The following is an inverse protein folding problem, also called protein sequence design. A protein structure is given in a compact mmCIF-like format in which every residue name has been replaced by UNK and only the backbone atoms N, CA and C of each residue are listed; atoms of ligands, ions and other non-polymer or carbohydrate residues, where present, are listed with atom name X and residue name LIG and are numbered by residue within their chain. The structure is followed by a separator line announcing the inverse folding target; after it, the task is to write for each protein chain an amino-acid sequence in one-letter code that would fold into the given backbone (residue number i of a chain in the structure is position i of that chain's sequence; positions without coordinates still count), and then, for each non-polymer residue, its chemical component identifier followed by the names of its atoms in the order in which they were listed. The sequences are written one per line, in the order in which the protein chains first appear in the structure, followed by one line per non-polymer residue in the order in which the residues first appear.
data_IF_526868236027
#
_entry.id   IF_526868236027
#
_cell.length_a   1.000
_cell.length_b   1.000
_cell.length_c   1.000
_cell.angle_alpha   90.00
_cell.angle_beta   90.00
_cell.angle_gamma   90.00
#
_symmetry.space_group_name_H-M   'P 1'
#
loop_
_entity.id
_entity.type
_entity.pdbx_description
1 polymer ?
#
# COMPACT_ATOMS: atom_id res chain seq x y z
N UNK A 1 -10.06 6.30 17.83
CA UNK A 1 -9.87 7.00 16.79
C UNK A 1 -11.11 7.12 15.46
N UNK A 2 -11.31 8.35 15.09
CA UNK A 2 -12.66 8.05 14.63
C UNK A 2 -12.61 7.62 12.60
N UNK A 3 -13.54 6.47 12.89
CA UNK A 3 -13.93 6.13 11.62
C UNK A 3 -14.46 6.64 10.23
N UNK A 4 -15.14 7.56 10.83
CA UNK A 4 -15.24 8.41 9.84
C UNK A 4 -13.92 9.29 9.28
N UNK A 5 -13.64 10.04 9.92
CA UNK A 5 -11.90 10.60 9.66
C UNK A 5 -11.12 9.73 8.70
N UNK A 6 -10.92 8.34 9.14
CA UNK A 6 -10.49 7.37 8.07
C UNK A 6 -11.11 7.39 7.15
N UNK A 7 -12.79 7.37 6.83
CA UNK A 7 -13.09 7.33 5.69
C UNK A 7 -13.49 8.45 4.64
N UNK A 8 -13.38 9.98 5.56
CA UNK A 8 -13.42 11.55 4.50
C UNK A 8 -11.76 11.14 4.01
N UNK A 9 -10.51 11.03 4.97
CA UNK A 9 -9.43 10.43 4.18
C UNK A 9 -9.06 9.98 3.24
N UNK A 10 -10.02 8.99 2.60
CA UNK A 10 -10.10 8.60 1.44
C UNK A 10 -11.26 8.61 0.57
N UNK A 11 -11.91 10.03 0.56
CA UNK A 11 -13.21 10.21 0.21
C UNK A 11 -14.31 9.40 -0.13
N UNK A 12 -14.76 8.60 0.80
CA UNK A 12 -15.14 7.93 1.93
C UNK A 12 -16.43 8.99 2.36
N UNK A 13 -17.89 9.44 2.00
CA UNK A 13 -18.36 10.48 3.03
C UNK A 13 -19.97 9.54 3.48
N UNK A 14 -19.93 8.13 3.29
CA UNK A 14 -20.87 7.06 3.81
C UNK A 14 -20.66 7.20 5.40
N UNK A 15 -22.01 6.77 5.36
CA UNK A 15 -21.83 6.86 7.66
C UNK A 15 -21.22 5.42 7.31
N UNK A 16 -20.94 4.71 8.39
CA UNK A 16 -20.11 3.58 8.52
C UNK A 16 -21.02 2.54 8.95
N UNK A 17 -22.14 2.75 9.27
CA UNK A 17 -22.87 1.99 9.92
C UNK A 17 -24.38 1.33 8.48
N UNK A 18 -23.62 1.90 7.30
CA UNK A 18 -24.93 2.01 5.92
C UNK A 18 -23.50 1.03 5.16
N UNK A 19 -21.95 0.64 5.34
CA UNK A 19 -21.39 -0.32 4.70
C UNK A 19 -21.22 -0.89 5.05
N UNK A 20 -22.12 -2.30 4.53
CA UNK A 20 -21.98 -3.78 4.48
C UNK A 20 -20.49 -4.11 4.11
N UNK A 21 -20.36 -5.62 4.71
CA UNK A 21 -19.02 -6.40 4.17
C UNK A 21 -19.28 -6.99 2.89
N UNK A 22 -19.95 -6.31 2.11
CA UNK A 22 -19.90 -6.61 0.34
C UNK A 22 -18.56 -6.62 0.16
N UNK A 23 -18.25 -7.42 -1.60
CA UNK A 23 -17.34 -7.39 -2.14
C UNK A 23 -17.23 -6.10 -2.87
N UNK A 24 -18.47 -5.46 -3.38
CA UNK A 24 -18.65 -4.04 -3.63
C UNK A 24 -18.12 -3.15 -2.93
N UNK A 25 -18.59 -3.23 -1.66
CA UNK A 25 -17.92 -1.86 -0.43
C UNK A 25 -16.10 -2.43 -0.51
N UNK A 26 -15.53 -3.52 -0.20
CA UNK A 26 -14.52 -4.02 0.33
C UNK A 26 -13.92 -3.31 -0.99
N UNK A 27 -14.17 -3.32 -2.11
CA UNK A 27 -13.33 -3.23 -3.71
C UNK A 27 -13.48 -1.19 -4.09
N UNK A 28 -14.84 -0.62 -3.27
CA UNK A 28 -14.92 0.75 -3.02
C UNK A 28 -13.84 1.50 -2.19
N UNK A 29 -13.75 0.44 -1.02
CA UNK A 29 -12.50 0.68 0.25
C UNK A 29 -11.77 0.73 -0.29
N UNK A 30 -10.65 0.07 -0.82
CA UNK A 30 -9.79 -0.59 -1.53
C UNK A 30 -8.90 0.39 -2.54
N UNK A 31 -9.84 0.68 -3.72
CA UNK A 31 -9.72 1.84 -4.72
C UNK A 31 -9.46 2.88 -3.89
N UNK A 32 -10.13 3.39 -3.56
CA UNK A 32 -10.07 4.77 -2.99
C UNK A 32 -9.28 5.23 -1.63
N UNK A 33 -8.84 4.26 -1.03
CA UNK A 33 -7.56 4.23 -0.47
C UNK A 33 -6.34 4.20 -1.11
N UNK A 34 -5.63 3.96 -2.24
CA UNK A 34 -5.00 3.60 -2.93
C UNK A 34 -4.98 4.90 -3.76
N UNK A 35 -6.13 5.65 -3.90
CA UNK A 35 -5.95 6.99 -5.38
C UNK A 35 -5.99 8.50 -3.86
N UNK A 36 -6.08 8.19 -2.56
CA UNK A 36 -6.32 9.31 -1.61
C UNK A 36 -5.40 9.38 -0.93
N UNK A 37 -4.50 7.84 0.03
CA UNK A 37 -3.11 7.54 0.38
C UNK A 37 -2.06 7.52 -0.43
N UNK A 38 -0.83 8.10 0.01
CA UNK A 38 0.42 8.16 -0.74
C UNK A 38 0.82 6.84 0.00
N UNK A 39 1.94 5.93 -0.91
CA UNK A 39 2.89 5.23 -0.54
C UNK A 39 3.82 6.08 -0.64
N UNK A 40 4.71 6.40 0.48
CA UNK A 40 5.65 7.16 1.30
C UNK A 40 6.58 6.90 2.13
N UNK A 41 8.20 6.82 2.02
CA UNK A 41 8.85 6.48 2.69
C UNK A 41 9.78 7.90 3.42
N UNK A 42 9.47 8.61 3.72
CA UNK A 42 9.63 9.93 4.28
C UNK A 42 10.36 9.79 5.26
N UNK A 43 9.42 9.20 5.89
CA UNK A 43 10.27 8.69 7.67
C UNK A 43 11.56 8.14 7.85
N UNK A 44 11.98 7.04 6.75
CA UNK A 44 12.92 6.24 6.90
C UNK A 44 13.92 7.38 6.58
N UNK A 45 13.59 8.60 5.35
CA UNK A 45 14.49 9.45 4.57
C UNK A 45 14.86 10.12 5.23
N UNK A 46 14.39 10.45 6.23
CA UNK A 46 14.80 11.66 7.11
C UNK A 46 14.86 11.05 8.47
N UNK A 47 14.81 10.28 8.67
CA UNK A 47 15.33 9.37 9.81
C UNK A 47 14.73 9.80 11.50
N UNK A 48 12.85 9.68 11.01
CA UNK A 48 12.39 10.17 11.61
C UNK A 48 11.87 8.45 12.80
N UNK A 49 10.96 8.83 13.86
CA UNK A 49 11.08 7.33 14.49
C UNK A 49 9.79 7.03 13.82
N UNK A 50 10.05 5.82 13.77
CA UNK A 50 9.21 4.75 12.77
C UNK A 50 8.21 4.19 13.97
N UNK A 51 6.95 3.99 13.79
CA UNK A 51 5.81 3.32 14.31
C UNK A 51 5.13 2.39 14.00
N UNK A 52 4.87 1.38 14.51
CA UNK A 52 3.11 0.45 14.21
C UNK A 52 2.37 0.75 15.07
N UNK A 53 2.58 1.83 15.91
CA UNK A 53 1.09 1.90 16.63
C UNK A 53 0.33 2.68 15.82
N UNK A 54 -0.94 2.10 16.27
CA UNK A 54 -1.92 2.22 15.54
C UNK A 54 -2.29 4.11 15.54
N UNK A 55 -2.35 4.23 17.02
CA UNK A 55 -2.33 5.97 17.37
C UNK A 55 -1.73 6.74 16.31
N UNK A 56 -0.03 6.51 16.37
CA UNK A 56 0.52 7.29 15.54
C UNK A 56 0.53 7.25 14.49
N UNK A 57 0.29 6.29 13.59
CA UNK A 57 -0.03 5.69 12.30
C UNK A 57 -1.23 6.51 11.98
N UNK A 58 -2.48 6.70 12.94
CA UNK A 58 -3.59 7.35 12.82
C UNK A 58 -3.64 8.64 12.35
N UNK A 59 -2.55 9.43 13.30
CA UNK A 59 -2.24 10.73 13.49
C UNK A 59 -1.53 11.34 11.97
N UNK A 60 -0.18 10.50 12.09
CA UNK A 60 0.30 10.30 10.55
C UNK A 60 -0.55 10.59 9.65
N UNK A 61 -0.95 9.78 8.75
CA UNK A 61 -2.07 9.21 7.83
C UNK A 61 -3.23 9.95 7.61
N UNK A 62 -3.64 9.98 8.89
CA UNK A 62 -5.21 10.85 8.75
C UNK A 62 -5.17 12.24 8.97
N UNK A 63 -4.86 13.00 10.36
CA UNK A 63 -4.48 13.75 11.06
C UNK A 63 -3.23 14.93 10.17
N UNK A 64 -2.86 14.55 9.56
CA UNK A 64 -1.73 15.10 8.57
C UNK A 64 -1.50 14.94 7.58
N UNK A 65 -2.38 13.99 7.11
CA UNK A 65 -2.44 13.81 5.31
C UNK A 65 -1.33 13.34 4.81
N UNK A 66 -0.55 12.35 5.73
CA UNK A 66 0.74 11.95 5.07
C UNK A 66 -0.14 10.69 4.56
N UNK A 67 1.02 9.90 4.28
CA UNK A 67 0.71 8.53 3.66
C UNK A 67 1.46 7.59 4.59
N UNK A 68 2.04 6.16 3.82
CA UNK A 68 2.88 5.42 4.79
C UNK A 68 3.12 4.49 3.63
N UNK A 69 4.02 3.26 4.29
CA UNK A 69 4.69 2.40 3.87
C UNK A 69 3.70 0.98 4.38
N UNK A 70 4.23 -0.04 3.85
CA UNK A 70 3.14 -1.36 3.93
C UNK A 70 2.68 -1.53 5.35
N UNK A 71 3.44 -1.13 6.25
CA UNK A 71 3.29 -1.23 7.64
C UNK A 71 2.06 -0.40 8.20
N UNK A 72 2.86 0.84 8.04
CA UNK A 72 1.26 2.13 8.63
C UNK A 72 -0.11 1.90 7.69
N UNK A 73 -0.18 1.68 6.15
CA UNK A 73 -1.12 1.90 5.60
C UNK A 73 -1.91 0.74 5.39
N UNK A 74 -1.39 -0.60 5.44
CA UNK A 74 -2.39 -1.55 5.75
C UNK A 74 -2.94 -2.04 6.77
N UNK A 75 -1.68 -1.56 7.85
CA UNK A 75 -2.54 -1.55 9.67
C UNK A 75 -3.37 -0.81 9.85
N UNK A 76 -3.57 0.34 8.95
CA UNK A 76 -4.40 2.13 9.44
C UNK A 76 -5.78 1.23 8.40
N UNK A 77 -5.67 0.63 7.07
CA UNK A 77 -6.85 -0.38 6.33
C UNK A 77 -7.41 -1.33 7.20
N UNK A 78 -6.09 -2.09 7.62
CA UNK A 78 -7.07 -3.48 8.16
C UNK A 78 -7.86 -3.03 9.61
N UNK A 79 -7.27 -1.82 10.50
CA UNK A 79 -8.38 -1.24 11.68
C UNK A 79 -9.62 -0.62 11.05
N UNK A 80 -9.68 0.24 9.89
CA UNK A 80 -10.96 0.35 9.20
C UNK A 80 -11.63 -0.75 8.55
N UNK A 81 -11.01 -1.80 7.87
CA UNK A 81 -11.87 -2.76 7.43
C UNK A 81 -12.31 -3.87 8.78
N UNK A 82 -11.91 -3.72 10.06
CA UNK A 82 -12.33 -4.38 11.31
C UNK A 82 -13.51 -3.67 12.41
N UNK A 83 -13.10 -2.22 12.06
CA UNK A 83 -14.30 -1.36 12.82
C UNK A 83 -15.73 -1.55 11.84
N UNK A 84 -15.60 -1.68 10.55
CA UNK A 84 -16.64 -1.76 9.62
C UNK A 84 -16.76 -3.33 9.73
N UNK A 85 -16.75 -4.22 10.41
CA UNK A 85 -17.10 -5.45 10.44
C UNK A 85 -16.39 -6.53 9.82
N UNK A 86 -15.31 -6.83 8.72
CA UNK A 86 -15.40 -7.37 7.66
C UNK A 86 -14.31 -8.29 8.67
N UNK A 87 -14.44 -9.60 8.17
CA UNK A 87 -13.60 -10.16 8.73
C UNK A 87 -11.53 -10.05 7.37
N UNK A 88 -10.78 -9.58 8.44
CA UNK A 88 -9.83 -9.65 8.07
C UNK A 88 -8.47 -9.82 8.58
N UNK A 89 -7.16 -10.19 8.05
CA UNK A 89 -6.09 -10.93 9.03
C UNK A 89 -5.03 -10.23 7.79
N UNK A 90 -3.72 -9.55 8.95
CA UNK A 90 -2.68 -9.74 8.13
C UNK A 90 -1.73 -10.96 7.73
N UNK A 91 -1.21 -10.87 7.06
CA UNK A 91 -0.47 -11.87 6.53
C UNK A 91 1.05 -11.50 5.98
N UNK A 92 2.43 -12.20 6.07
CA UNK A 92 3.31 -11.82 5.46
C UNK A 92 3.41 -12.27 3.79
N UNK A 93 4.27 -11.28 3.24
CA UNK A 93 4.59 -11.59 1.70
C UNK A 93 6.12 -11.06 1.99
N UNK A 94 6.95 -12.42 1.12
CA UNK A 94 8.54 -12.35 0.20
C UNK A 94 8.15 -11.33 -1.14
N UNK A 95 8.87 -10.37 -0.95
CA UNK A 95 8.72 -9.80 -2.17
C UNK A 95 9.71 -10.37 -3.08
N UNK A 96 9.73 -10.69 -4.40
CA UNK A 96 10.46 -10.99 -5.13
C UNK A 96 10.76 -9.97 -6.47
N UNK A 97 10.06 -9.10 -6.32
CA UNK A 97 10.36 -7.89 -7.30
C UNK A 97 11.01 -6.79 -6.11
N UNK A 98 12.13 -5.90 -6.80
CA UNK A 98 12.97 -5.05 -5.90
C UNK A 98 12.11 -4.02 -5.18
N UNK A 99 11.63 -4.17 -3.80
CA UNK A 99 10.97 -3.25 -3.69
C UNK A 99 12.37 -2.43 -2.68
N UNK A 100 11.64 -0.95 -3.56
CA UNK A 100 12.69 0.17 -3.10
C UNK A 100 13.26 0.19 -1.48
N UNK A 101 13.24 -0.80 -0.27
CA UNK A 101 13.60 -1.01 0.90
C UNK A 101 14.41 -1.77 0.46
N UNK A 102 14.43 -3.27 -0.52
CA UNK A 102 15.27 -4.41 -0.79
C UNK A 102 14.48 -5.58 -0.50
N UNK A 103 14.75 -6.52 -1.06
CA UNK A 103 14.60 -8.25 -1.09
C UNK A 103 14.11 -8.78 0.38
N UNK A 104 15.10 -8.75 1.38
CA UNK A 104 14.84 -8.99 2.47
C UNK A 104 13.83 -8.41 3.57
N UNK A 105 13.61 -7.15 3.04
CA UNK A 105 12.06 -6.47 3.55
C UNK A 105 10.70 -7.00 3.74
N UNK A 106 10.30 -7.45 4.52
CA UNK A 106 8.99 -8.17 4.73
C UNK A 106 7.88 -7.16 4.43
N UNK A 107 7.13 -7.95 3.83
CA UNK A 107 5.92 -7.01 3.31
C UNK A 107 4.61 -7.39 3.83
N UNK A 108 3.73 -6.54 4.58
CA UNK A 108 2.39 -6.20 4.90
C UNK A 108 1.54 -6.46 3.96
N UNK A 109 0.37 -7.42 4.04
CA UNK A 109 -0.42 -7.84 3.14
C UNK A 109 -1.80 -7.82 3.80
N UNK A 110 -2.77 -8.05 3.91
CA UNK A 110 -4.35 -8.47 4.18
C UNK A 110 -4.88 -9.96 3.18
N UNK A 111 -5.50 -10.55 4.15
CA UNK A 111 -6.28 -11.19 3.95
C UNK A 111 -7.74 -11.03 4.21
N UNK A 112 -8.72 -10.96 3.43
CA UNK A 112 -10.06 -10.26 3.50
C UNK A 112 -11.02 -11.56 3.44
N UNK A 113 -11.99 -12.16 4.17
CA UNK A 113 -13.03 -13.47 4.24
C UNK A 113 -14.05 -12.71 4.02
N UNK A 114 -14.90 -13.27 2.74
CA UNK A 114 -16.22 -12.73 2.61
C UNK A 114 -17.08 -14.20 2.36
N UNK A 115 -17.97 -14.31 2.78
CA UNK A 115 -18.73 -15.74 2.78
C UNK A 115 -17.79 -16.70 2.68
N UNK A 116 -17.40 -18.12 1.47
CA UNK A 116 -16.48 -18.79 1.45
C UNK A 116 -15.50 -18.43 0.53
N UNK A 117 -14.83 -16.87 0.37
CA UNK A 117 -14.23 -16.62 0.02
C UNK A 117 -13.30 -16.13 0.57
N UNK A 118 -12.24 -16.03 0.08
CA UNK A 118 -10.76 -15.14 0.57
C UNK A 118 -10.06 -14.12 -0.44
N UNK A 119 -9.95 -13.19 -0.23
CA UNK A 119 -9.13 -12.22 -1.40
C UNK A 119 -7.96 -11.40 -0.51
N UNK A 120 -6.72 -11.32 -1.27
CA UNK A 120 -5.82 -10.42 -1.46
C UNK A 120 -5.97 -8.99 -1.18
N UNK A 121 -5.70 -8.12 -0.57
CA UNK A 121 -5.92 -6.68 -0.14
C UNK A 121 -4.58 -6.06 -0.12
N UNK A 122 -4.02 -5.29 -0.27
CA UNK A 122 -2.77 -4.68 -0.54
C UNK A 122 -3.17 -3.32 -0.69
N UNK A 123 -3.20 -1.92 0.28
CA UNK A 123 -2.92 -0.51 0.02
C UNK A 123 -1.80 0.21 -0.28
N UNK A 124 -0.55 -1.03 -0.28
CA UNK A 124 0.71 0.22 -0.24
C UNK A 124 2.01 -0.75 -0.49
N UNK A 125 1.46 -1.22 -1.53
CA UNK A 125 2.95 -2.03 -2.80
C UNK A 125 3.66 -0.92 -3.90
N UNK A 126 3.42 0.08 -3.61
CA UNK A 126 3.31 1.61 -4.70
C UNK A 126 2.64 1.24 -5.56
N UNK A 127 2.98 1.05 -6.76
CA UNK A 127 2.31 0.62 -7.98
C UNK A 127 1.50 -0.86 -7.78
N UNK A 128 -0.08 -0.83 -7.51
CA UNK A 128 -0.60 -2.05 -7.05
C UNK A 128 -2.02 -2.10 -8.10
N UNK A 129 -2.11 -3.11 -7.46
CA UNK A 129 -3.39 -3.48 -7.87
C UNK A 129 -4.48 -2.90 -7.22
N UNK A 130 -6.07 -2.60 -7.96
CA UNK A 130 -6.73 -1.65 -7.36
C UNK A 130 -8.19 -2.35 -6.76
N UNK A 131 -7.80 -3.49 -6.89
CA UNK A 131 -9.25 -4.32 -6.40
C UNK A 131 -8.52 -5.59 -5.65
N UNK A 132 -9.41 -5.82 -4.77
CA UNK A 132 -9.25 -7.25 -3.92
C UNK A 132 -8.90 -8.54 -5.18
N UNK A 133 -8.25 -9.04 -4.98
CA UNK A 133 -7.79 -10.81 -5.52
C UNK A 133 -8.39 -12.13 -4.70
N UNK A 134 -9.63 -12.33 -5.67
CA UNK A 134 -10.40 -13.77 -4.87
C UNK A 134 -8.86 -14.60 -5.09
N UNK A 135 -8.90 -15.60 -3.76
CA UNK A 135 -7.94 -16.81 -4.39
C UNK A 135 -8.60 -18.02 -4.55
N UNK A 136 -8.09 -18.84 -5.47
CA UNK A 136 -8.41 -19.69 -6.04
C UNK A 136 -9.39 -19.91 -7.56
N UNK A 137 -9.54 -18.41 -7.63
CA UNK A 137 -10.08 -17.64 -8.69
C UNK A 137 -8.62 -17.20 -10.27
N UNK A 138 -8.58 -18.25 -11.35
CA UNK A 138 -8.22 -17.67 -12.61
C UNK A 138 -8.25 -16.59 -13.36
N UNK A 139 -8.31 -15.00 -12.38
CA UNK A 139 -9.11 -13.95 -13.16
C UNK A 139 -7.52 -12.94 -13.05
N UNK A 140 -7.40 -12.56 -14.22
CA UNK A 140 -6.55 -11.05 -14.89
C UNK A 140 -7.31 -9.73 -14.80
N UNK A 141 -6.82 -9.37 -13.93
CA UNK A 141 -7.17 -7.57 -13.15
C UNK A 141 -6.39 -6.82 -14.23
N UNK A 142 -6.36 -5.60 -14.50
CA UNK A 142 -5.70 -4.39 -15.05
C UNK A 142 -5.91 -3.29 -14.05
N UNK A 143 -4.61 -2.76 -14.23
CA UNK A 143 -4.69 -1.53 -13.25
C UNK A 143 -3.20 -0.89 -13.93
N UNK A 144 -3.79 0.59 -13.84
CA UNK A 144 -2.76 1.27 -14.35
C UNK A 144 -1.61 0.55 -16.24
N UNK A 145 -2.35 -0.21 -16.61
CA UNK A 145 -1.83 -0.74 -17.68
C UNK A 145 -0.34 -2.20 -17.24
N UNK A 146 -1.46 -2.59 -16.26
CA UNK A 146 -0.28 -3.62 -15.51
C UNK A 146 -1.35 -4.85 -15.70
N UNK A 147 -1.37 -5.82 -15.95
CA UNK A 147 -2.19 -6.86 -15.78
C UNK A 147 -1.52 -7.70 -14.10
N UNK A 148 -2.51 -7.81 -13.56
CA UNK A 148 -2.13 -8.69 -12.74
C UNK A 148 -3.05 -9.68 -12.33
N UNK A 149 -2.50 -11.17 -11.77
CA UNK A 149 -3.10 -12.26 -11.23
C UNK A 149 -2.73 -12.86 -10.22
N UNK A 150 -3.17 -13.60 -9.48
CA UNK A 150 -2.90 -14.82 -8.51
C UNK A 150 -2.52 -16.05 -9.11
N UNK A 151 -1.25 -16.48 -8.57
CA UNK A 151 -0.94 -17.67 -9.13
C UNK A 151 -0.77 -18.90 -7.32
N UNK A 152 -0.95 -20.04 -7.66
CA UNK A 152 -0.92 -21.04 -6.30
C UNK A 152 0.14 -21.68 -6.92
N UNK A 153 1.01 -21.53 -5.76
CA UNK A 153 2.56 -22.07 -6.11
C UNK A 153 2.47 -23.72 -5.54
N UNK A 154 2.10 -23.62 -4.28
CA UNK A 154 1.69 -25.21 -3.84
C UNK A 154 0.18 -24.91 -2.53
N UNK A 155 0.40 -26.00 -1.92
CA UNK A 155 -0.79 -26.28 -1.08
C UNK A 155 -0.75 -24.66 -0.16
N UNK A 156 0.41 -24.05 0.35
CA UNK A 156 0.39 -23.36 1.35
C UNK A 156 0.72 -21.94 0.72
N UNK A 157 1.26 -21.62 -0.60
CA UNK A 157 2.09 -20.61 -0.67
C UNK A 157 1.60 -19.97 -1.87
N UNK A 158 1.06 -19.03 -2.41
CA UNK A 158 0.65 -18.25 -3.18
C UNK A 158 1.41 -17.04 -3.68
N UNK A 159 1.17 -16.44 -5.00
CA UNK A 159 2.22 -15.82 -5.71
C UNK A 159 0.97 -14.61 -6.16
N UNK A 160 1.20 -13.05 -6.19
CA UNK A 160 0.86 -11.75 -7.12
C UNK A 160 1.74 -11.89 -7.85
N UNK A 161 1.08 -11.97 -9.07
CA UNK A 161 1.82 -12.05 -10.22
C UNK A 161 1.37 -10.79 -11.30
N UNK A 162 2.61 -10.34 -11.53
CA UNK A 162 2.26 -9.13 -12.66
C UNK A 162 2.70 -9.00 -14.10
N UNK A 163 1.95 -8.53 -15.29
CA UNK A 163 2.68 -8.30 -16.66
C UNK A 163 2.40 -6.91 -17.19
N UNK A 164 3.58 -6.43 -17.03
CA UNK A 164 4.09 -5.37 -17.52
C UNK A 164 4.44 -5.29 -19.63
N UNK A 165 2.72 -4.95 -19.99
CA UNK A 165 3.28 -4.77 -21.27
C UNK A 165 3.42 -5.48 -22.30
N UNK A 166 2.69 -6.93 -21.38
CA UNK A 166 2.39 -7.97 -22.47
C UNK A 166 4.22 -9.47 -22.48
N UNK A 167 4.80 -8.42 -21.43
CA UNK A 167 6.17 -9.08 -21.80
C UNK A 167 6.51 -10.62 -21.30
N UNK A 168 6.14 -10.48 -20.34
CA UNK A 168 6.09 -11.54 -19.22
C UNK A 168 5.54 -11.72 -18.01
N UNK A 169 5.18 -12.49 -17.49
CA UNK A 169 4.44 -12.57 -16.13
C UNK A 169 5.71 -12.70 -14.93
N UNK A 170 5.84 -12.09 -14.18
CA UNK A 170 6.79 -12.14 -13.03
C UNK A 170 5.86 -12.27 -11.49
N UNK A 171 7.35 -12.36 -10.74
CA UNK A 171 6.29 -12.45 -9.20
C UNK A 171 6.70 -11.28 -8.49
N UNK A 172 5.50 -10.24 -7.87
CA UNK A 172 5.34 -9.51 -7.43
C UNK A 172 6.04 -10.03 -5.67
N UNK A 173 5.53 -10.69 -5.37
CA UNK A 173 5.72 -11.39 -3.93
C UNK A 173 4.89 -12.83 -3.67
N UNK A 174 5.40 -13.38 -3.01
CA UNK A 174 5.27 -14.95 -2.72
C UNK A 174 4.72 -14.47 -1.17
N UNK A 175 3.22 -15.19 -0.62
CA UNK A 175 2.66 -15.15 0.56
C UNK A 175 1.99 -16.16 0.82
N UNK A 176 2.12 -17.02 2.31
CA UNK A 176 0.96 -17.72 3.00
C UNK A 176 -0.34 -17.79 3.57
N UNK A 177 -1.13 -17.79 3.46
CA UNK A 177 -2.10 -17.69 4.34
C UNK A 177 -2.23 -17.84 5.96
N UNK A 178 -0.84 -17.97 6.55
CA UNK A 178 -0.68 -17.66 7.86
C UNK A 178 -0.58 -16.50 8.42
N UNK A 179 -1.70 -16.67 9.34
CA UNK A 179 -2.33 -14.92 10.24
C UNK A 179 -1.16 -14.75 11.39
N UNK A 180 -0.98 -13.67 10.89
CA UNK A 180 0.38 -12.39 11.49
C UNK A 180 -0.48 -11.51 12.73
N UNK A 181 0.37 -11.24 13.65
CA UNK A 181 -0.54 -9.65 14.24
C UNK A 181 1.11 -8.79 14.33
N UNK A 182 0.79 -7.52 14.28
CA UNK A 182 1.75 -6.77 14.47
C UNK A 182 2.92 -6.62 14.97
N UNK A 183 2.97 -7.54 15.95
CA UNK A 183 3.80 -7.66 16.97
C UNK A 183 4.89 -8.84 16.22
N UNK A 184 4.45 -9.65 15.06
CA UNK A 184 5.39 -10.66 14.59
C UNK A 184 6.40 -9.57 13.67
N UNK A 185 5.83 -8.18 13.41
CA UNK A 185 6.97 -7.30 12.25
C UNK A 185 7.18 -6.68 13.49
N UNK A 186 7.69 -6.41 15.53
CA UNK A 186 7.96 -5.37 15.67
C UNK A 186 9.75 -5.99 15.24
N UNK A 187 10.43 -6.86 15.11
CA UNK A 187 11.71 -7.65 15.03
C UNK A 187 12.29 -6.84 13.85
N UNK A 188 11.60 -5.78 12.84
CA UNK A 188 11.78 -5.85 11.89
C UNK A 188 12.40 -3.84 11.88
N UNK A 189 11.68 -3.48 13.40
CA UNK A 189 11.55 -1.73 12.99
C UNK A 189 12.44 -1.53 15.12
N UNK A 190 11.98 -2.66 15.80
CA UNK A 190 12.49 -2.46 17.37
C UNK A 190 13.64 -2.43 17.33
N UNK A 191 14.47 -3.36 16.16
CA UNK A 191 16.15 -3.69 16.29
C UNK A 191 16.56 -2.13 15.93
N UNK A 192 17.20 -1.67 16.27
CA UNK A 192 17.58 -0.48 15.73
C UNK A 192 18.85 -1.04 14.72
N UNK A 193 19.24 -1.76 14.26
CA UNK A 193 20.13 -2.45 13.45
C UNK A 193 19.09 -2.96 11.87
N UNK A 194 18.18 -3.45 12.18
CA UNK A 194 17.53 -3.77 11.50
C UNK A 194 16.68 -2.81 10.90
N UNK A 195 16.51 -1.62 11.41
CA UNK A 195 15.71 -0.34 11.17
C UNK A 195 16.88 0.36 10.05
N UNK A 196 17.78 0.60 10.69
CA UNK A 196 18.88 0.83 9.64
C UNK A 196 19.56 0.13 8.75
N UNK A 197 19.44 -0.86 8.66
CA UNK A 197 19.87 -1.65 7.64
C UNK A 197 19.10 -1.36 6.27
N UNK A 198 17.77 -0.95 6.61
CA UNK A 198 16.43 -0.82 5.66
C UNK A 198 16.76 0.46 5.26
N UNK A 199 16.87 1.50 6.31
CA UNK A 199 16.58 2.95 6.16
C UNK A 199 17.82 3.49 5.66
N UNK A 200 18.71 3.00 5.58
CA UNK A 200 20.18 3.84 5.15
C UNK A 200 20.32 3.79 3.78
N UNK A 201 19.56 2.72 3.04
CA UNK A 201 20.00 2.20 1.49
C UNK A 201 18.45 2.61 0.76
N UNK A 202 17.44 2.94 1.23
CA UNK A 202 16.10 3.26 0.78
C UNK A 202 15.99 4.61 -0.13
N UNK A 203 16.00 4.44 -1.63
CA UNK A 203 15.91 5.99 -1.87
C UNK A 203 15.07 6.74 -1.56
N UNK A 204 14.73 7.55 -1.88
CA UNK A 204 13.13 8.32 -1.51
C UNK A 204 12.53 7.36 -2.44
N UNK A 205 11.02 7.78 -2.06
CA UNK A 205 10.36 6.83 -2.83
C UNK A 205 8.44 7.49 -2.25
N UNK A 206 7.75 8.85 -2.86
CA UNK A 206 6.69 8.79 -2.65
C UNK A 206 5.88 8.91 -3.78
N UNK A 207 4.77 8.12 -4.23
CA UNK A 207 3.87 7.77 -5.01
C UNK A 207 2.21 7.38 -4.80
N UNK A 208 1.68 8.08 -5.57
CA UNK A 208 0.37 8.27 -5.50
C UNK A 208 -0.70 7.75 -6.83
N UNK A 209 -1.19 6.52 -6.83
CA UNK A 209 -1.95 6.65 -8.08
C UNK A 209 -3.12 8.07 -8.47
N UNK A 210 -3.24 7.66 -10.08
CA UNK A 210 -4.81 9.11 -9.94
C UNK A 210 -5.61 7.66 -10.75
N UNK A 211 -6.75 8.18 -10.89
CA UNK A 211 -7.60 7.94 -11.79
C UNK A 211 -7.00 6.87 -13.21
N UNK A 212 -6.72 7.75 -13.60
CA UNK A 212 -6.35 7.64 -15.26
C UNK A 212 -4.73 7.20 -15.24
N UNK A 213 -3.82 7.29 -13.64
CA UNK A 213 -2.63 7.78 -13.82
C UNK A 213 -1.87 7.88 -12.75
N UNK A 214 -0.32 8.01 -12.54
CA UNK A 214 0.48 8.12 -11.39
C UNK A 214 1.08 9.08 -11.09
N UNK A 215 1.50 9.52 -10.38
CA UNK A 215 2.22 10.77 -9.75
C UNK A 215 3.57 9.84 -8.80
N UNK A 216 4.84 9.94 -9.30
CA UNK A 216 5.86 9.46 -8.12
C UNK A 216 6.94 10.55 -8.40
N UNK A 217 7.10 10.56 -7.11
CA UNK A 217 8.85 11.63 -6.50
C UNK A 217 9.73 10.53 -5.96
N UNK A 218 10.93 10.43 -6.49
CA UNK A 218 12.15 9.78 -6.19
C UNK A 218 13.19 10.74 -5.67
N UNK A 219 14.56 10.44 -5.47
CA UNK A 219 15.50 11.33 -4.73
C UNK A 219 15.75 12.38 -6.20
N UNK A 220 15.82 11.74 -7.35
CA UNK A 220 16.04 12.67 -8.36
C UNK A 220 14.81 13.09 -9.25
N UNK A 221 13.94 12.67 -9.37
CA UNK A 221 13.04 13.09 -10.56
C UNK A 221 11.54 12.64 -10.22
N UNK A 222 10.57 13.76 -10.49
CA UNK A 222 9.49 13.46 -10.77
C UNK A 222 8.40 13.66 -11.74
N UNK A 223 7.86 12.31 -11.51
CA UNK A 223 6.80 11.91 -12.74
C UNK A 223 5.32 11.69 -12.41
N UNK A 224 5.32 12.93 -13.46
CA UNK A 224 3.54 12.82 -13.65
C UNK A 224 3.12 12.08 -15.02
N UNK A 225 2.47 11.08 -14.61
CA UNK A 225 1.43 10.45 -15.48
C UNK A 225 0.33 10.52 -15.58
N UNK A 226 -0.48 11.12 -16.62
CA UNK A 226 -1.69 11.04 -16.38
C UNK A 226 -2.10 11.12 -18.27
N UNK A 227 -3.53 10.16 -18.37
CA UNK A 227 -4.02 9.93 -19.81
C UNK A 227 -2.46 9.49 -20.35
N UNK A 228 -2.39 9.95 -21.56
CA UNK A 228 -1.76 10.19 -22.70
C UNK A 228 -0.14 10.84 -22.20
N UNK A 229 -0.09 11.80 -21.26
CA UNK A 229 0.61 13.11 -21.04
C UNK A 229 1.36 12.23 -19.84
N UNK A 230 2.92 12.62 -20.16
CA UNK A 230 3.85 11.60 -19.42
C UNK A 230 4.72 12.92 -19.23
N UNK A 231 5.59 13.99 -18.00
CA UNK A 231 5.96 14.70 -17.90
C UNK A 231 7.05 13.88 -17.17
N UNK A 232 8.16 14.24 -17.25
CA UNK A 232 9.46 13.74 -16.05
C UNK A 232 10.55 15.06 -15.93
N UNK A 233 10.67 15.32 -14.91
CA UNK A 233 11.93 16.38 -14.61
C UNK A 233 12.72 16.43 -13.53
N UNK A 234 13.84 16.53 -13.29
CA UNK A 234 14.53 16.75 -11.92
C UNK A 234 14.06 17.46 -11.29
N UNK A 235 14.40 16.80 -9.62
CA UNK A 235 14.08 17.74 -8.70
C UNK A 235 15.32 17.69 -7.88
N UNK A 236 15.84 19.12 -7.02
CA UNK A 236 16.49 19.24 -6.26
C UNK A 236 15.70 19.12 -4.86
N UNK A 237 16.96 19.34 -3.99
CA UNK A 237 16.35 19.31 -2.49
C UNK A 237 15.55 20.63 -1.93
N UNK A 238 15.93 21.90 -2.33
CA UNK A 238 15.37 23.08 -2.63
C UNK A 238 13.64 22.94 -3.11
N UNK A 239 13.47 22.12 -4.13
CA UNK A 239 11.81 22.22 -4.56
C UNK A 239 11.33 21.19 -4.27
N UNK A 240 11.75 20.12 -3.16
CA UNK A 240 11.48 18.85 -2.78
C UNK A 240 9.74 19.00 -1.87
N UNK A 241 10.35 20.36 -1.06
CA UNK A 241 8.70 20.60 -0.25
C UNK A 241 7.51 21.28 -0.82
N UNK A 242 7.94 21.83 -1.94
CA UNK A 242 6.98 22.41 -2.92
C UNK A 242 6.08 20.95 -3.54
N UNK A 243 7.08 20.26 -4.23
CA UNK A 243 6.33 19.12 -5.38
C UNK A 243 5.39 17.80 -3.72
N UNK A 244 5.77 18.12 -2.92
CA UNK A 244 5.33 17.50 -1.82
C UNK A 244 3.83 18.14 -1.50
N UNK A 245 3.87 19.09 -1.57
CA UNK A 245 2.69 19.72 -1.20
C UNK A 245 1.28 20.10 -2.26
N UNK A 246 2.20 20.21 -3.50
CA UNK A 246 1.64 20.57 -4.46
C UNK A 246 0.68 19.30 -5.45
N UNK A 247 1.94 17.74 -5.06
CA UNK A 247 1.09 16.66 -6.12
C UNK A 247 0.86 15.75 -5.14
N UNK A 248 1.47 16.02 -3.96
CA UNK A 248 0.86 14.54 -2.94
C UNK A 248 -0.06 15.17 -1.43
N UNK A 249 0.09 16.72 -1.56
CA UNK A 249 -0.57 17.01 -0.56
C UNK A 249 0.10 16.68 1.42
N UNK A 250 0.91 16.82 1.04
CA UNK A 250 2.08 16.29 2.60
C UNK A 250 3.11 17.78 2.47
N UNK A 251 2.63 17.96 3.53
CA UNK A 251 3.73 19.20 4.56
C UNK A 251 5.01 18.53 5.19
N UNK A 252 5.66 18.90 5.26
CA UNK A 252 7.09 18.06 5.63
C UNK A 252 7.73 19.09 6.38
#
# INVERSE_FOLDING_TARGET
MEIEKILNRIEIFDEPSKIDTSIENLTKLHESYILNVPYENLDFVFKKEFSVNILKIYEKIVCNNRGGICYESNTLFMYLLKNLGFDVQMIFAKVEDITYIGADYPHLALLVRIENKEYLVDVANGQNVRVPLCLGEDTIVKSEGIEYKLKKINEEEFALMYNHKYRSWQTRYIFTKEKREVSDFSCVFENTKNYQQFSNHAPLLVTKALEDGRVTLTDETMTYKKDKEKRVWEISLENRAEVLRDYFNIEI
#
